data_IF_638570072250
#
_entry.id   IF_638570072250
#
_cell.length_a   1.000
_cell.length_b   1.000
_cell.length_c   1.000
_cell.angle_alpha   90.00
_cell.angle_beta   90.00
_cell.angle_gamma   90.00
#
_symmetry.space_group_name_H-M   'P 1'
#
loop_
_entity.id
_entity.type
_entity.pdbx_description
1 polymer ?
#
# COMPACT_ATOMS: atom_id res chain seq x y z
N UNK A 1 -48.85 26.96 -1.00
CA UNK A 1 -48.18 26.34 -1.77
C UNK A 1 -48.14 25.22 -0.68
N UNK A 2 -49.02 23.86 -1.21
CA UNK A 2 -49.73 22.89 0.12
C UNK A 2 -48.41 22.46 0.67
N UNK A 3 -48.59 22.57 2.33
CA UNK A 3 -48.27 21.31 3.12
C UNK A 3 -47.98 20.04 2.69
N UNK A 4 -48.27 19.05 2.14
CA UNK A 4 -48.26 18.44 1.10
C UNK A 4 -47.48 17.88 0.49
N UNK A 5 -47.32 19.08 -0.73
CA UNK A 5 -45.98 18.75 -1.38
C UNK A 5 -44.89 19.20 -1.14
N UNK A 6 -44.49 19.91 -0.18
CA UNK A 6 -43.57 20.63 0.77
C UNK A 6 -42.97 18.97 1.35
N UNK A 7 -43.81 18.40 2.12
CA UNK A 7 -43.47 16.91 2.74
C UNK A 7 -43.03 15.30 1.45
N UNK A 8 -43.86 15.91 0.56
CA UNK A 8 -43.59 14.71 -0.52
C UNK A 8 -42.32 15.05 -1.25
N UNK A 9 -42.02 16.23 -1.28
CA UNK A 9 -40.44 16.71 -1.92
C UNK A 9 -39.70 16.67 -1.17
N UNK A 10 -39.22 16.37 0.19
CA UNK A 10 -38.40 16.62 1.65
C UNK A 10 -38.40 14.82 1.45
N UNK A 11 -39.47 13.92 1.44
CA UNK A 11 -39.43 12.56 0.92
C UNK A 11 -38.67 12.35 -0.21
N UNK A 12 -38.86 12.66 -1.16
CA UNK A 12 -38.10 12.66 -2.51
C UNK A 12 -36.49 12.56 -2.56
N UNK A 13 -36.10 13.60 -1.43
CA UNK A 13 -34.28 14.11 -1.29
C UNK A 13 -34.16 12.93 -0.56
N UNK A 14 -34.26 11.84 0.55
CA UNK A 14 -33.97 10.71 1.26
C UNK A 14 -33.85 9.35 0.66
N UNK A 15 -34.11 9.21 -0.95
CA UNK A 15 -34.37 8.63 -1.60
C UNK A 15 -32.43 8.28 -2.06
N UNK A 16 -32.03 9.27 -2.15
CA UNK A 16 -30.71 9.40 -3.15
C UNK A 16 -29.75 8.52 -2.66
N UNK A 17 -29.43 8.18 -0.89
CA UNK A 17 -28.49 7.95 -0.60
C UNK A 17 -28.52 6.76 -0.13
N UNK A 18 -29.10 5.70 -1.19
CA UNK A 18 -29.43 4.46 -0.28
C UNK A 18 -28.78 3.36 -0.67
N UNK A 19 -28.13 3.87 -2.55
CA UNK A 19 -27.26 3.03 -3.07
C UNK A 19 -25.82 3.53 -3.28
N UNK A 20 -25.40 4.38 -2.17
CA UNK A 20 -23.93 4.59 -2.28
C UNK A 20 -23.25 3.46 -1.19
N UNK A 21 -22.05 2.48 -1.71
CA UNK A 21 -21.71 1.43 -0.89
C UNK A 21 -20.48 2.14 -0.69
N UNK A 22 -20.33 2.58 0.40
CA UNK A 22 -18.88 2.63 1.35
C UNK A 22 -18.36 1.38 1.24
N UNK A 23 -17.42 1.13 0.81
CA UNK A 23 -16.66 -0.23 0.95
C UNK A 23 -15.91 -0.48 -0.72
N UNK A 24 -14.82 -1.45 -0.47
CA UNK A 24 -13.76 -2.32 -1.19
C UNK A 24 -14.43 -2.26 -2.23
N UNK A 25 -13.78 -2.07 -3.60
CA UNK A 25 -14.25 -2.69 -4.85
C UNK A 25 -14.22 -4.49 -4.80
N UNK A 26 -13.25 -4.81 -4.03
CA UNK A 26 -13.06 -6.20 -4.00
C UNK A 26 -14.24 -7.57 -4.09
N UNK A 27 -13.94 -8.57 -4.75
CA UNK A 27 -15.66 -9.36 -4.19
C UNK A 27 -15.68 -10.06 -3.25
N UNK A 28 -17.22 -9.28 -3.20
CA UNK A 28 -17.90 -10.21 -1.28
C UNK A 28 -17.28 -11.46 -0.97
N UNK A 29 -16.42 -12.37 -1.96
CA UNK A 29 -16.04 -13.67 -1.19
C UNK A 29 -14.29 -13.45 -1.27
N UNK A 30 -13.45 -12.34 -1.20
CA UNK A 30 -12.64 -12.32 -0.88
C UNK A 30 -12.73 -11.45 0.03
N UNK A 31 -12.57 -11.68 1.71
CA UNK A 31 -12.29 -10.88 2.93
C UNK A 31 -10.67 -11.15 3.60
N UNK A 32 -10.39 -12.32 2.95
CA UNK A 32 -8.83 -12.70 3.91
C UNK A 32 -8.11 -12.65 2.54
N UNK A 33 -6.79 -12.24 3.42
CA UNK A 33 -5.49 -12.32 2.94
C UNK A 33 -4.56 -12.76 3.67
N UNK A 34 -3.79 -14.02 3.00
CA UNK A 34 -1.98 -14.17 3.50
C UNK A 34 -0.81 -13.75 3.05
N UNK A 35 -0.15 -13.15 4.11
CA UNK A 35 0.98 -12.40 3.65
C UNK A 35 2.53 -13.01 3.64
N UNK A 36 2.87 -13.90 2.96
CA UNK A 36 4.30 -14.18 3.28
C UNK A 36 5.12 -13.28 3.28
N UNK A 37 6.27 -13.98 4.24
CA UNK A 37 7.35 -12.62 4.20
C UNK A 37 7.83 -12.29 2.74
N UNK A 38 8.34 -11.02 2.36
CA UNK A 38 8.26 -10.63 0.79
C UNK A 38 9.74 -11.24 0.42
N UNK A 39 9.61 -11.80 -0.69
CA UNK A 39 10.96 -12.06 -1.45
C UNK A 39 11.93 -10.34 -1.82
N UNK A 40 13.60 -10.79 -1.18
CA UNK A 40 14.19 -9.98 -1.72
C UNK A 40 14.85 -10.12 -2.61
N UNK A 41 14.96 -9.33 -3.88
CA UNK A 41 15.63 -9.49 -4.78
C UNK A 41 16.42 -8.00 -5.28
N UNK A 42 16.85 -7.23 -4.10
CA UNK A 42 17.39 -6.00 -3.88
C UNK A 42 18.93 -6.43 -3.75
N UNK A 43 20.00 -5.99 -3.47
CA UNK A 43 21.14 -5.76 -3.09
C UNK A 43 21.23 -5.15 -1.39
N UNK A 44 19.93 -4.58 -0.95
CA UNK A 44 19.96 -4.04 0.46
C UNK A 44 19.42 -5.48 1.17
N UNK A 45 20.20 -5.66 2.50
CA UNK A 45 19.71 -7.39 3.55
C UNK A 45 18.55 -6.55 4.44
N UNK A 46 17.68 -7.53 4.21
CA UNK A 46 16.36 -7.43 5.73
C UNK A 46 15.51 -6.38 5.47
N UNK A 47 15.55 -5.51 4.35
CA UNK A 47 14.20 -4.62 4.26
C UNK A 47 13.22 -5.50 4.07
N UNK A 48 13.19 -6.92 3.31
CA UNK A 48 11.87 -7.60 3.27
C UNK A 48 11.02 -8.05 4.61
N UNK A 49 11.62 -7.25 5.56
CA UNK A 49 10.81 -7.31 7.25
C UNK A 49 10.64 -6.85 7.38
N UNK A 50 10.58 -5.48 6.93
CA UNK A 50 9.90 -4.23 7.30
C UNK A 50 9.79 -3.89 6.65
N UNK A 51 9.46 -3.96 5.08
CA UNK A 51 8.15 -3.95 4.35
C UNK A 51 7.28 -5.04 4.32
N UNK A 52 7.18 -6.31 4.75
CA UNK A 52 6.14 -7.25 5.08
C UNK A 52 5.11 -6.46 6.39
N UNK A 53 6.12 -6.10 7.19
CA UNK A 53 5.49 -5.65 8.44
C UNK A 53 4.55 -4.24 7.97
N UNK A 54 5.34 -3.44 7.74
CA UNK A 54 4.92 -2.17 7.14
C UNK A 54 3.12 -2.56 5.92
N UNK A 55 3.37 -3.40 5.20
CA UNK A 55 2.01 -3.86 4.67
C UNK A 55 0.54 -4.49 5.09
N UNK A 56 1.70 -5.56 6.52
CA UNK A 56 0.57 -6.29 7.36
C UNK A 56 0.22 -5.02 7.99
N UNK A 57 0.64 -4.23 8.71
CA UNK A 57 -0.25 -3.16 8.97
C UNK A 57 -1.12 -2.21 8.47
N UNK A 58 -0.63 -1.80 7.43
CA UNK A 58 -1.53 -1.34 6.11
C UNK A 58 -2.47 -2.09 5.48
N UNK A 59 -2.71 -3.07 5.48
CA UNK A 59 -3.97 -3.93 4.95
C UNK A 59 -4.71 -4.04 6.79
N UNK A 60 -4.34 -3.85 7.72
CA UNK A 60 -4.73 -4.11 9.08
C UNK A 60 -5.66 -2.69 9.30
N UNK A 61 -5.18 -1.27 8.69
CA UNK A 61 -6.01 -0.01 9.21
C UNK A 61 -6.52 0.48 7.93
N UNK A 62 -6.60 -0.60 6.84
CA UNK A 62 -7.13 -0.01 5.64
C UNK A 62 -8.95 -1.12 6.07
N UNK A 63 -8.66 -2.05 6.70
CA UNK A 63 -9.93 -2.82 6.94
C UNK A 63 -10.67 -3.25 5.65
N UNK A 64 -10.17 -3.47 5.09
CA UNK A 64 -10.87 -3.71 3.50
C UNK A 64 -10.55 -5.30 3.24
N UNK A 65 -9.33 -5.76 3.76
CA UNK A 65 -9.38 -7.09 3.63
C UNK A 65 -8.36 -7.47 5.09
N UNK A 66 -8.70 -8.78 5.89
CA UNK A 66 -8.35 -9.14 7.01
C UNK A 66 -7.29 -10.26 7.05
N UNK A 67 -6.14 -9.34 7.85
CA UNK A 67 -5.00 -10.99 7.50
C UNK A 67 -5.34 -11.85 8.68
N UNK A 68 -4.87 -13.13 7.52
CA UNK A 68 -5.17 -14.54 8.50
C UNK A 68 -4.14 -14.92 7.87
N UNK A 69 -4.47 -16.75 8.96
CA UNK A 69 -3.26 -17.63 8.57
C UNK A 69 -3.11 -18.16 6.84
N UNK A 70 -2.36 -19.03 6.48
CA UNK A 70 -2.33 -19.37 5.46
C UNK A 70 -3.57 -20.37 5.00
N UNK A 71 -3.56 -20.96 6.28
CA UNK A 71 -4.92 -22.21 5.71
C UNK A 71 -6.10 -21.29 5.74
N UNK A 72 -6.76 -20.34 6.49
CA UNK A 72 -7.80 -20.18 6.55
C UNK A 72 -7.98 -18.73 5.54
N UNK A 73 -6.62 -18.10 4.96
CA UNK A 73 -7.50 -17.02 3.58
C UNK A 73 -7.77 -17.24 2.76
N UNK A 74 -8.59 -16.53 2.50
CA UNK A 74 -9.33 -16.55 1.08
C UNK A 74 -8.47 -16.40 -0.42
N UNK A 75 -7.44 -15.71 0.21
CA UNK A 75 -6.22 -14.99 -0.69
C UNK A 75 -4.75 -15.07 -0.74
N UNK A 76 -3.46 -14.79 -1.10
CA UNK A 76 -2.37 -15.10 -0.85
C UNK A 76 -1.94 -13.66 -1.72
N UNK A 77 -1.57 -12.37 -1.14
CA UNK A 77 -0.69 -12.07 -1.55
C UNK A 77 1.21 -12.19 -1.45
N UNK A 78 1.42 -12.12 -2.45
CA UNK A 78 2.68 -12.33 -2.97
C UNK A 78 3.30 -11.59 -3.25
N UNK A 79 4.76 -11.30 -2.78
CA UNK A 79 5.58 -9.58 -3.04
C UNK A 79 7.00 -9.87 -3.09
N UNK A 80 7.37 -9.44 -4.49
CA UNK A 80 9.01 -9.30 -4.23
C UNK A 80 9.42 -7.95 -5.16
N UNK A 81 10.70 -7.69 -3.81
CA UNK A 81 11.28 -6.57 -3.56
C UNK A 81 12.64 -6.54 -4.75
N UNK A 82 12.15 -5.64 -5.98
CA UNK A 82 13.32 -5.58 -7.14
C UNK A 82 13.90 -4.90 -7.21
N UNK A 83 13.82 -3.32 -6.64
CA UNK A 83 14.71 -2.96 -6.40
C UNK A 83 14.84 -1.58 -5.29
N UNK A 84 16.00 -1.54 -4.69
CA UNK A 84 16.11 -0.39 -3.80
C UNK A 84 17.36 0.72 -3.95
N UNK A 85 16.98 1.71 -3.88
CA UNK A 85 18.35 2.51 -4.18
C UNK A 85 18.08 4.18 -3.50
N UNK A 86 18.98 5.34 -3.29
CA UNK A 86 18.94 6.31 -2.82
C UNK A 86 19.53 6.85 -4.16
N UNK A 87 18.68 8.22 -4.14
CA UNK A 87 19.10 9.80 -4.79
C UNK A 87 19.11 10.81 -4.30
N UNK A 88 19.71 11.78 -4.56
CA UNK A 88 20.06 13.15 -3.84
C UNK A 88 19.38 13.79 -4.50
N UNK A 89 18.46 14.83 -3.43
CA UNK A 89 17.13 15.55 -3.56
C UNK A 89 17.70 16.66 -3.02
N UNK A 90 18.47 17.04 -1.98
CA UNK A 90 18.94 18.52 -1.95
C UNK A 90 20.25 18.72 -1.88
N UNK A 91 21.20 19.46 -1.84
CA UNK A 91 22.23 20.21 -1.72
C UNK A 91 22.46 21.18 -1.00
N UNK A 92 23.55 21.20 0.18
CA UNK A 92 24.04 22.37 0.30
C UNK A 92 24.30 23.43 -0.37
N UNK A 93 23.56 24.45 0.48
CA UNK A 93 23.86 25.60 -0.23
C UNK A 93 25.42 26.27 -0.89
N UNK A 94 25.27 26.73 -1.81
CA UNK A 94 26.90 27.10 -2.56
C UNK A 94 27.59 25.89 -2.23
N UNK A 95 27.31 24.70 -2.39
CA UNK A 95 28.05 23.07 -2.55
C UNK A 95 27.29 22.07 -3.27
N UNK A 96 27.71 22.20 -4.67
CA UNK A 96 25.96 21.27 -5.39
C UNK A 96 26.85 20.11 -5.73
N UNK A 97 28.08 19.49 -5.25
CA UNK A 97 28.79 18.30 -4.83
C UNK A 97 28.49 17.72 -2.86
N UNK A 98 27.78 17.91 -2.37
CA UNK A 98 27.33 17.51 -0.83
C UNK A 98 26.08 17.70 -0.91
N UNK A 99 25.28 16.12 -1.16
CA UNK A 99 24.12 16.28 -1.20
C UNK A 99 23.56 16.15 0.77
N UNK A 100 22.23 16.78 0.90
CA UNK A 100 22.33 16.83 2.48
C UNK A 100 20.61 16.10 2.70
N UNK A 101 20.35 16.06 1.26
CA UNK A 101 18.90 15.41 1.52
C UNK A 101 18.49 13.99 0.19
N UNK A 102 18.16 12.84 0.81
CA UNK A 102 18.29 11.91 0.08
C UNK A 102 16.45 11.70 -0.37
N UNK A 103 16.07 10.85 -1.20
CA UNK A 103 14.90 10.05 -1.46
C UNK A 103 15.44 8.64 -1.49
N UNK A 104 15.07 7.84 -0.62
CA UNK A 104 14.88 6.36 -0.20
C UNK A 104 13.35 5.61 -1.03
N UNK A 105 14.07 4.65 -2.22
CA UNK A 105 12.71 4.46 -2.68
C UNK A 105 13.38 3.19 -2.97
N UNK A 106 11.95 1.98 -2.68
CA UNK A 106 11.90 0.55 -2.81
C UNK A 106 10.60 0.02 -3.78
N UNK A 107 11.14 -0.31 -5.01
CA UNK A 107 10.46 -1.01 -5.92
C UNK A 107 10.10 -2.31 -5.99
N UNK A 108 8.68 -2.60 -6.01
CA UNK A 108 8.27 -4.06 -5.97
C UNK A 108 7.48 -4.61 -6.79
N UNK A 109 7.18 -5.72 -7.22
CA UNK A 109 6.16 -6.55 -7.94
C UNK A 109 5.00 -6.81 -6.69
N UNK A 110 3.72 -6.71 -7.44
CA UNK A 110 2.80 -8.01 -6.26
C UNK A 110 1.81 -8.68 -7.55
N UNK A 111 1.58 -9.74 -7.09
CA UNK A 111 0.43 -10.80 -7.19
C UNK A 111 -0.71 -10.89 -6.15
N UNK A 112 -1.45 -10.77 -6.00
CA UNK A 112 -3.07 -11.47 -5.31
C UNK A 112 -3.56 -12.27 -5.79
N UNK A 113 -3.89 -13.45 -5.29
CA UNK A 113 -4.04 -14.81 -5.89
C UNK A 113 -5.21 -15.56 -5.10
N UNK A 114 -6.31 -15.58 -5.35
CA UNK A 114 -7.39 -16.75 -5.13
C UNK A 114 -6.51 -17.86 -4.51
N UNK A 115 -6.69 -18.52 -3.59
CA UNK A 115 -6.13 -19.99 -2.68
C UNK A 115 -6.78 -21.00 -3.30
N UNK A 116 -8.39 -21.01 -3.72
CA UNK A 116 -8.83 -22.47 -3.82
C UNK A 116 -8.48 -22.51 -5.18
N UNK A 117 -8.33 -21.61 -6.10
CA UNK A 117 -7.94 -21.91 -7.56
C UNK A 117 -6.46 -21.41 -8.26
N UNK A 118 -6.01 -21.12 -7.07
CA UNK A 118 -4.63 -20.02 -7.84
C UNK A 118 -4.78 -19.29 -8.88
N UNK A 119 -5.59 -18.52 -9.46
CA UNK A 119 -6.61 -17.79 -10.00
C UNK A 119 -5.99 -16.27 -9.59
N UNK A 120 -5.54 -15.25 -10.18
CA UNK A 120 -5.12 -14.25 -10.45
C UNK A 120 -5.87 -13.40 -10.31
N UNK A 121 -5.77 -12.11 -8.69
CA UNK A 121 -7.01 -11.27 -8.85
C UNK A 121 -6.28 -10.22 -9.00
N UNK A 122 -5.20 -9.51 -8.74
CA UNK A 122 -4.98 -8.36 -9.05
C UNK A 122 -2.70 -8.76 -9.55
N UNK A 123 -2.75 -7.99 -10.65
CA UNK A 123 -0.97 -8.36 -10.95
C UNK A 123 -0.47 -7.35 -10.72
N UNK A 124 0.55 -6.37 -10.28
CA UNK A 124 1.06 -5.50 -10.45
C UNK A 124 2.68 -5.82 -10.77
N UNK A 125 2.84 -5.31 -11.78
CA UNK A 125 4.53 -5.47 -12.48
C UNK A 125 5.50 -4.44 -11.79
N UNK A 126 4.65 -3.62 -11.07
CA UNK A 126 5.86 -2.21 -10.64
C UNK A 126 4.73 -1.34 -9.45
N UNK A 127 5.44 -1.51 -8.87
CA UNK A 127 4.75 -0.46 -7.49
C UNK A 127 6.05 0.44 -6.90
N UNK A 128 5.91 1.72 -6.66
CA UNK A 128 7.53 1.94 -5.79
C UNK A 128 6.74 3.07 -4.72
N UNK A 129 7.05 2.49 -3.19
CA UNK A 129 7.24 3.48 -2.57
C UNK A 129 8.42 4.32 -2.14
N UNK A 130 8.49 5.57 -1.39
CA UNK A 130 9.30 6.20 -1.10
C UNK A 130 9.48 7.18 0.09
N UNK A 131 10.61 7.68 0.66
CA UNK A 131 10.70 8.41 1.45
C UNK A 131 11.90 10.05 1.64
N UNK A 132 11.90 10.79 1.85
CA UNK A 132 12.85 11.56 1.56
C UNK A 132 13.22 11.85 2.90
N UNK A 133 14.34 11.64 3.07
CA UNK A 133 15.43 12.51 4.46
C UNK A 133 16.58 12.85 4.53
N UNK A 134 17.11 13.51 5.50
CA UNK A 134 18.57 14.16 5.84
C UNK A 134 19.40 13.46 6.30
N UNK A 135 20.11 14.15 5.61
CA UNK A 135 21.58 13.08 5.77
C UNK A 135 22.18 13.61 7.59
N UNK A 136 21.85 12.72 7.91
CA UNK A 136 22.29 13.41 9.54
C UNK A 136 24.31 12.82 9.95
N UNK A 137 24.89 12.77 9.10
CA UNK A 137 26.39 12.99 9.30
C UNK A 137 26.88 11.27 9.02
N UNK A 138 26.13 10.47 9.00
CA UNK A 138 25.93 8.66 8.60
C UNK A 138 24.86 8.63 8.18
N UNK A 139 25.85 7.61 6.80
CA UNK A 139 24.67 6.94 5.68
C UNK A 139 23.37 6.09 6.39
N UNK A 140 24.45 4.84 7.37
CA UNK A 140 23.82 3.76 7.52
C UNK A 140 22.49 4.07 8.65
N UNK A 141 22.77 4.99 10.18
CA UNK A 141 21.74 5.71 10.60
C UNK A 141 20.56 6.23 9.87
N UNK A 142 20.83 7.37 9.33
CA UNK A 142 20.05 7.86 8.06
C UNK A 142 19.09 7.25 7.43
N UNK A 143 19.91 6.05 6.91
CA UNK A 143 19.01 4.78 6.22
C UNK A 143 18.11 3.99 6.71
N UNK A 144 18.80 3.55 7.89
CA UNK A 144 17.64 2.89 9.27
C UNK A 144 16.15 3.39 9.67
N UNK A 145 16.51 4.84 9.53
CA UNK A 145 15.17 5.87 10.05
C UNK A 145 14.37 6.04 9.12
N UNK A 146 15.07 6.16 7.83
CA UNK A 146 14.22 6.08 6.62
C UNK A 146 13.60 4.96 5.85
N UNK A 147 14.22 3.68 6.34
CA UNK A 147 13.17 2.47 5.87
C UNK A 147 12.26 2.25 6.27
N UNK A 148 11.87 2.44 7.40
CA UNK A 148 10.44 2.41 7.94
C UNK A 148 9.59 3.25 7.19
N UNK A 149 9.49 4.32 7.20
CA UNK A 149 8.39 5.04 6.56
C UNK A 149 7.89 5.21 4.92
N UNK A 150 9.72 4.56 4.30
CA UNK A 150 9.34 4.46 2.94
C UNK A 150 8.67 2.77 2.45
N UNK A 151 8.80 2.10 3.38
CA UNK A 151 8.21 0.77 3.49
C UNK A 151 6.26 0.82 3.89
N UNK A 152 6.55 1.58 4.79
CA UNK A 152 4.89 2.24 4.80
C UNK A 152 4.39 3.00 3.82
N UNK A 153 4.79 3.88 3.02
CA UNK A 153 4.75 4.39 1.62
C UNK A 153 4.12 3.39 0.78
N UNK A 154 5.23 2.21 0.34
CA UNK A 154 5.24 1.50 -0.41
C UNK A 154 4.02 0.28 -0.11
N UNK A 155 3.77 0.03 1.72
CA UNK A 155 2.39 -0.62 1.55
C UNK A 155 1.04 -0.05 1.29
N UNK A 156 1.03 0.61 1.56
CA UNK A 156 -0.03 1.96 1.46
C UNK A 156 -0.22 1.73 -0.15
N UNK A 157 0.84 2.22 -1.11
CA UNK A 157 0.18 2.10 -2.50
C UNK A 157 0.03 0.91 -2.96
N UNK A 158 0.72 -0.66 -2.56
CA UNK A 158 0.25 -1.69 -2.37
C UNK A 158 -1.36 -1.89 -2.15
N UNK A 159 -1.81 -1.74 -1.21
CA UNK A 159 -3.31 -2.00 -0.55
C UNK A 159 -4.25 -0.71 -1.28
N UNK A 160 -3.55 0.08 -1.68
CA UNK A 160 -4.49 0.82 -2.89
C UNK A 160 -4.59 0.66 -3.88
N UNK A 161 -4.00 0.11 -4.47
CA UNK A 161 -4.00 -0.74 -6.06
C UNK A 161 -4.86 -1.99 -5.85
N UNK A 162 -4.72 -2.81 -4.50
CA UNK A 162 -5.50 -3.98 -4.43
C UNK A 162 -7.15 -3.70 -3.88
N UNK A 163 -7.44 -2.52 -3.38
CA UNK A 163 -8.77 -2.12 -2.78
C UNK A 163 -9.56 -0.98 -3.98
N UNK A 164 -8.54 -0.86 -4.52
CA UNK A 164 -9.24 -0.06 -5.87
C UNK A 164 -9.44 -0.74 -7.23
N UNK A 165 -8.77 -1.93 -7.17
CA UNK A 165 -8.88 -2.74 -8.01
C UNK A 165 -10.00 -3.45 -8.62
N UNK A 166 -10.28 -2.59 -10.27
CA UNK A 166 -11.70 -3.52 -10.92
C UNK A 166 -11.27 -4.19 -11.99
N UNK A 167 -11.68 -5.27 -12.62
CA UNK A 167 -11.59 -6.16 -13.78
C UNK A 167 -11.89 -5.63 -14.84
#
# INVERSE_FOLDING_TARGET
>A
MNRTLAAALLLLLTAGCANYRLGSMLPADLKTVYVPTCKNETAEPLIEQDVTRAILSQIQMDGSLRVASEDDADTILEITLTKFWLDPVAYVAGKSSTANQYRMSIKASFVLRRRGDNSVVVDSPSVTGWYDFDFAGDMTSSKNIALRPAAEDLGRRIVSQIVQYWP
#
